data_IF_617139570391
#
_entry.id   IF_617139570391
#
_cell.length_a   1.000
_cell.length_b   1.000
_cell.length_c   1.000
_cell.angle_alpha   90.00
_cell.angle_beta   90.00
_cell.angle_gamma   90.00
#
_symmetry.space_group_name_H-M   'P 1'
#
loop_
_entity.id
_entity.type
_entity.pdbx_description
1 polymer ?
#
# COMPACT_ATOMS: atom_id res chain seq x y z
N UNK A 1 -6.65 3.17 23.56
CA UNK A 1 -6.36 2.21 22.71
C UNK A 1 -5.32 1.34 23.08
N UNK A 2 -5.56 0.31 23.04
CA UNK A 2 -4.62 -0.55 23.68
C UNK A 2 -3.38 -0.62 22.78
N UNK A 3 -1.87 -0.31 23.19
CA UNK A 3 -0.85 -0.40 22.24
C UNK A 3 -1.22 -1.58 21.80
N UNK A 4 -0.89 -2.42 20.41
CA UNK A 4 -0.90 -3.35 19.72
C UNK A 4 0.64 -3.35 19.54
N UNK A 5 0.76 -4.28 20.68
CA UNK A 5 2.63 -4.91 21.37
C UNK A 5 2.87 -6.16 20.23
N UNK A 6 3.81 -5.64 18.84
CA UNK A 6 3.86 -6.60 17.90
C UNK A 6 4.75 -6.76 18.95
N UNK A 7 5.80 -6.99 19.87
CA UNK A 7 6.39 -7.64 21.20
C UNK A 7 6.47 -6.44 22.12
N UNK A 8 6.44 -7.31 23.39
CA UNK A 8 6.46 -6.58 24.78
C UNK A 8 8.00 -5.86 25.21
N UNK A 9 8.71 -6.39 23.64
CA UNK A 9 9.85 -5.42 24.52
C UNK A 9 10.27 -4.26 23.71
N UNK A 10 8.96 -4.34 22.62
CA UNK A 10 9.57 -2.67 21.89
C UNK A 10 8.18 -2.64 20.97
N UNK A 11 6.96 -1.98 21.67
CA UNK A 11 5.74 -2.25 21.17
C UNK A 11 5.50 -0.31 20.15
N UNK A 12 4.49 -0.69 18.69
CA UNK A 12 4.77 0.03 18.26
C UNK A 12 3.64 0.46 18.63
N UNK A 13 3.33 2.15 19.50
CA UNK A 13 2.32 2.62 19.53
C UNK A 13 1.52 3.47 18.52
N UNK A 14 2.29 4.13 18.01
CA UNK A 14 1.63 4.95 16.81
C UNK A 14 2.03 4.96 15.52
N UNK A 15 1.41 4.90 14.29
CA UNK A 15 1.54 4.94 13.38
C UNK A 15 1.14 6.19 12.21
N UNK A 16 1.62 6.48 11.63
CA UNK A 16 1.18 7.94 10.56
C UNK A 16 0.78 7.67 9.60
N UNK A 17 -0.52 7.63 9.52
CA UNK A 17 -1.42 6.95 8.59
C UNK A 17 -1.61 8.23 7.29
N UNK A 18 -1.51 9.65 7.62
CA UNK A 18 -1.22 10.44 6.56
C UNK A 18 -0.62 11.55 6.91
N UNK A 19 0.14 12.11 6.17
CA UNK A 19 0.85 13.50 6.47
C UNK A 19 2.29 13.32 6.74
N UNK A 20 2.98 12.32 6.13
CA UNK A 20 3.95 11.90 6.43
C UNK A 20 4.85 12.67 6.16
N UNK A 21 4.97 13.67 4.79
CA UNK A 21 5.56 14.27 4.03
C UNK A 21 5.89 16.09 5.09
N UNK A 22 4.71 16.56 5.13
CA UNK A 22 4.17 17.58 6.20
C UNK A 22 4.64 17.18 7.46
N UNK A 23 5.21 16.61 8.54
CA UNK A 23 5.50 15.71 9.42
C UNK A 23 7.29 15.56 9.01
N UNK A 24 7.68 15.75 8.51
CA UNK A 24 8.87 15.32 7.88
C UNK A 24 9.57 16.69 7.50
N UNK A 25 8.43 17.48 6.84
CA UNK A 25 9.19 19.18 6.65
C UNK A 25 8.85 19.37 8.05
N UNK A 26 8.28 19.82 8.85
CA UNK A 26 8.13 20.43 9.73
C UNK A 26 9.06 19.63 10.83
N UNK A 27 9.48 18.77 11.05
CA UNK A 27 11.02 18.01 11.79
C UNK A 27 12.28 18.73 11.08
N UNK A 28 12.13 18.57 9.76
CA UNK A 28 13.05 19.34 9.30
C UNK A 28 13.52 21.09 9.81
N UNK A 29 12.49 21.57 9.64
CA UNK A 29 12.50 22.74 9.91
C UNK A 29 12.87 23.12 11.55
N UNK A 30 12.17 22.14 12.50
CA UNK A 30 12.61 22.12 13.98
C UNK A 30 14.15 22.13 13.99
N UNK A 31 14.82 21.26 13.25
CA UNK A 31 16.36 21.16 13.53
C UNK A 31 17.03 22.47 12.94
N UNK A 32 16.60 23.10 11.95
CA UNK A 32 17.16 23.98 11.54
C UNK A 32 17.24 25.49 12.78
N UNK A 33 15.69 25.26 13.11
CA UNK A 33 15.45 26.25 14.28
C UNK A 33 16.09 25.95 15.08
N UNK A 34 16.26 24.89 16.10
CA UNK A 34 16.69 24.18 17.38
C UNK A 34 18.25 24.93 16.79
N UNK A 35 19.91 24.85 16.41
CA UNK A 35 20.32 25.64 16.38
C UNK A 35 20.64 26.66 16.51
N UNK A 36 19.85 27.64 16.82
CA UNK A 36 20.05 28.67 17.33
C UNK A 36 19.38 29.24 18.60
N UNK A 37 19.08 28.16 19.13
CA UNK A 37 18.41 28.33 20.83
C UNK A 37 19.12 27.68 21.52
N UNK A 38 18.90 28.14 22.86
CA UNK A 38 19.47 27.58 24.18
C UNK A 38 18.46 26.30 24.52
N UNK A 39 19.09 25.91 25.68
CA UNK A 39 18.52 24.58 25.79
C UNK A 39 16.79 24.68 26.77
N UNK A 40 16.75 26.30 26.96
CA UNK A 40 15.66 25.95 27.48
C UNK A 40 14.62 26.59 26.81
N UNK A 41 15.18 28.08 25.47
CA UNK A 41 14.07 28.08 24.57
C UNK A 41 13.33 26.59 23.77
N UNK A 42 15.09 25.62 23.79
CA UNK A 42 14.30 24.38 22.90
C UNK A 42 13.38 23.82 23.48
N UNK A 43 12.90 23.76 24.75
CA UNK A 43 12.02 22.58 25.81
C UNK A 43 11.05 23.48 25.04
N UNK A 44 10.43 24.97 25.14
CA UNK A 44 9.13 25.66 24.78
C UNK A 44 8.85 26.22 23.54
N UNK A 45 9.76 25.89 22.47
CA UNK A 45 9.41 26.71 21.45
C UNK A 45 8.27 25.94 20.67
N UNK A 46 7.72 26.43 19.76
CA UNK A 46 6.61 26.34 19.41
C UNK A 46 6.56 25.40 17.96
N UNK A 47 7.73 25.77 17.06
CA UNK A 47 8.28 24.64 15.98
C UNK A 47 8.52 23.41 16.79
N UNK A 48 8.68 23.12 18.08
CA UNK A 48 9.04 21.89 18.09
C UNK A 48 7.66 20.62 18.57
N UNK A 49 6.28 21.21 18.10
CA UNK A 49 5.46 20.40 17.97
C UNK A 49 4.74 20.60 17.12
N UNK A 50 4.24 19.29 16.71
CA UNK A 50 3.34 19.68 15.42
C UNK A 50 1.85 18.86 16.20
N UNK A 51 0.52 19.36 15.30
CA UNK A 51 -0.42 18.84 15.77
C UNK A 51 -0.87 17.89 14.82
N UNK A 52 -1.54 16.55 15.55
CA UNK A 52 -1.87 15.76 14.76
C UNK A 52 -3.43 15.13 15.66
N UNK A 53 -4.25 13.91 14.79
CA UNK A 53 -5.15 13.64 14.91
C UNK A 53 -4.96 12.31 15.68
N UNK A 54 -5.18 12.00 16.60
CA UNK A 54 -4.89 10.66 16.85
C UNK A 54 -6.42 9.96 17.08
N UNK A 55 -6.13 8.71 16.27
CA UNK A 55 -7.20 7.85 15.72
C UNK A 55 -7.47 6.62 16.38
N UNK A 56 -8.51 5.71 16.46
CA UNK A 56 -8.48 4.30 16.82
C UNK A 56 -8.90 3.47 15.52
N UNK A 57 -7.67 2.83 15.24
CA UNK A 57 -7.95 1.76 14.00
C UNK A 57 -9.16 0.88 14.02
N UNK A 58 -9.45 0.42 15.20
CA UNK A 58 -10.33 -0.19 15.41
C UNK A 58 -11.95 0.52 15.82
N UNK A 59 -11.59 1.46 15.74
CA UNK A 59 -13.11 2.44 15.42
C UNK A 59 -14.07 2.29 14.18
N UNK A 60 -15.42 2.14 14.60
CA UNK A 60 -16.27 1.31 13.15
C UNK A 60 -16.35 2.31 12.25
N UNK A 61 -16.41 3.99 12.74
CA UNK A 61 -16.33 4.84 12.06
C UNK A 61 -15.39 4.64 10.74
N UNK A 62 -14.48 4.49 11.33
CA UNK A 62 -12.91 4.53 9.90
C UNK A 62 -13.42 3.10 9.24
N UNK A 63 -12.77 3.97 7.69
CA UNK A 63 -13.49 2.78 6.91
C UNK A 63 -11.80 3.11 5.90
N UNK A 64 -12.07 1.47 5.84
CA UNK A 64 -10.33 0.91 5.44
C UNK A 64 -10.91 0.48 3.92
N UNK A 65 -10.35 1.66 2.98
CA UNK A 65 -10.70 1.10 1.55
C UNK A 65 -9.15 1.04 0.88
N UNK A 66 -9.54 -0.09 -0.14
CA UNK A 66 -8.07 -0.06 -0.73
C UNK A 66 -8.06 0.51 -1.89
N UNK A 67 -7.10 0.84 -2.11
CA UNK A 67 -6.61 1.78 -3.53
C UNK A 67 -6.02 1.16 -3.99
N UNK A 68 -6.84 1.02 -5.62
CA UNK A 68 -6.53 -0.10 -6.87
C UNK A 68 -5.90 0.47 -7.51
N UNK A 69 -5.67 -0.79 -8.62
CA UNK A 69 -4.09 -0.19 -9.46
C UNK A 69 -4.81 -0.10 -10.77
N UNK A 70 -4.39 0.95 -11.86
CA UNK A 70 -4.51 0.35 -12.77
C UNK A 70 -3.05 1.04 -13.72
N UNK A 71 -2.91 -0.54 -14.82
CA UNK A 71 -1.98 -0.42 -15.91
C UNK A 71 -2.47 -0.18 -17.20
N UNK A 72 -1.88 1.12 -18.01
CA UNK A 72 -2.04 1.60 -19.33
C UNK A 72 -0.86 1.05 -19.70
N UNK A 73 -0.98 0.48 -21.46
CA UNK A 73 -0.16 0.24 -22.06
C UNK A 73 0.18 -1.36 -21.95
N UNK A 74 -0.41 -2.40 -21.82
CA UNK A 74 -0.72 -3.68 -22.10
C UNK A 74 -1.90 -4.60 -22.20
N UNK A 75 -1.63 -5.59 -22.57
CA UNK A 75 -2.17 -6.66 -23.29
C UNK A 75 -2.58 -7.70 -21.59
N UNK A 76 -4.28 -7.68 -21.03
CA UNK A 76 -4.69 -8.53 -20.03
C UNK A 76 -3.93 -9.85 -19.78
N UNK A 77 -4.23 -10.38 -21.05
CA UNK A 77 -3.73 -12.13 -21.36
C UNK A 77 -2.54 -11.88 -20.94
N UNK A 78 -1.43 -11.66 -21.71
CA UNK A 78 -0.23 -11.61 -21.23
C UNK A 78 0.19 -11.06 -20.18
N UNK A 79 -0.24 -10.43 -19.49
CA UNK A 79 0.11 -9.71 -18.09
C UNK A 79 -0.40 -11.11 -16.99
N UNK A 80 -1.47 -11.70 -17.29
CA UNK A 80 -1.48 -12.84 -16.55
C UNK A 80 -0.35 -13.94 -16.53
N UNK A 81 0.31 -14.22 -17.50
CA UNK A 81 1.01 -15.46 -17.89
C UNK A 81 2.39 -14.57 -17.18
N UNK A 82 2.68 -13.36 -17.35
CA UNK A 82 4.02 -12.83 -16.58
C UNK A 82 3.74 -12.46 -14.91
N UNK A 83 2.47 -12.82 -14.55
CA UNK A 83 2.56 -12.24 -13.24
C UNK A 83 2.75 -13.92 -12.59
N UNK A 84 1.92 -14.86 -13.73
CA UNK A 84 2.40 -16.21 -12.69
C UNK A 84 3.60 -16.38 -12.97
N UNK A 85 4.65 -16.03 -13.84
CA UNK A 85 5.85 -16.21 -14.13
C UNK A 85 6.81 -15.37 -13.12
N UNK A 86 6.41 -14.30 -12.59
CA UNK A 86 7.32 -13.60 -11.47
C UNK A 86 6.44 -13.86 -9.94
N UNK A 87 5.90 -14.70 -9.49
CA UNK A 87 5.38 -15.07 -8.81
C UNK A 87 6.16 -16.34 -8.35
N UNK A 88 6.17 -17.25 -9.15
CA UNK A 88 7.23 -18.44 -9.71
C UNK A 88 8.47 -17.95 -9.30
N UNK A 89 9.21 -16.92 -9.78
CA UNK A 89 10.64 -16.62 -10.15
C UNK A 89 10.87 -15.94 -7.90
N UNK A 90 9.82 -15.27 -7.19
CA UNK A 90 9.57 -15.21 -5.85
C UNK A 90 9.66 -16.61 -5.12
N UNK A 91 9.29 -17.52 -5.61
CA UNK A 91 8.85 -18.91 -4.98
C UNK A 91 7.26 -18.71 -4.45
N UNK A 92 6.54 -18.07 -5.17
CA UNK A 92 5.23 -18.42 -4.86
C UNK A 92 4.44 -19.26 -6.02
N UNK A 93 3.18 -19.68 -5.63
CA UNK A 93 2.36 -19.94 -6.66
C UNK A 93 1.43 -19.57 -7.06
N UNK A 94 0.71 -19.70 -8.05
CA UNK A 94 -0.86 -19.24 -8.62
C UNK A 94 -1.88 -20.29 -7.74
N UNK A 95 -2.76 -20.51 -6.67
CA UNK A 95 -3.03 -21.26 -6.18
C UNK A 95 -4.69 -20.60 -5.28
N UNK A 96 -5.61 -21.01 -5.30
CA UNK A 96 -6.84 -21.50 -4.52
C UNK A 96 -6.58 -21.42 -3.17
N UNK A 97 -6.25 -21.11 -2.39
CA UNK A 97 -6.37 -21.49 -0.64
C UNK A 97 -6.70 -20.35 0.28
N UNK A 98 -6.69 -20.73 1.61
CA UNK A 98 -6.93 -20.09 2.47
C UNK A 98 -5.87 -19.19 3.00
N UNK A 99 -4.77 -19.28 2.77
CA UNK A 99 -3.59 -18.29 2.61
C UNK A 99 -3.12 -17.57 1.31
N UNK A 100 -4.37 -18.04 0.26
CA UNK A 100 -3.78 -17.27 -0.90
C UNK A 100 -4.04 -16.03 -0.53
N UNK A 101 -3.01 -15.01 -1.23
CA UNK A 101 -3.19 -13.30 -1.51
C UNK A 101 -4.30 -13.31 -2.73
N UNK A 102 -5.27 -12.55 -2.71
CA UNK A 102 -6.75 -12.72 -3.71
C UNK A 102 -6.43 -11.44 -4.31
N UNK A 103 -6.09 -11.19 -5.78
CA UNK A 103 -6.35 -9.87 -6.40
C UNK A 103 -7.22 -10.34 -7.73
N UNK A 104 -8.12 -9.48 -7.88
CA UNK A 104 -9.12 -9.30 -9.19
C UNK A 104 -8.35 -8.97 -10.94
N UNK A 105 -7.58 -9.52 -11.31
CA UNK A 105 -7.64 -8.65 -12.58
C UNK A 105 -8.85 -8.21 -13.51
N UNK A 106 -9.12 -7.42 -14.00
CA UNK A 106 -10.20 -6.90 -14.80
C UNK A 106 -9.56 -6.01 -15.88
N UNK A 107 -10.00 -6.75 -17.24
CA UNK A 107 -9.33 -6.25 -17.98
C UNK A 107 -10.93 -6.79 -19.68
N UNK A 108 -11.00 -5.87 -20.75
CA UNK A 108 -11.67 -5.61 -21.29
C UNK A 108 -13.14 -6.32 -21.39
N UNK A 109 -13.76 -6.39 -19.90
CA UNK A 109 -15.04 -6.77 -19.49
C UNK A 109 -14.82 -8.13 -19.00
N UNK A 110 -13.37 -8.62 -18.99
CA UNK A 110 -13.36 -9.78 -18.29
C UNK A 110 -12.67 -9.33 -16.53
N UNK A 111 -13.04 -10.87 -15.90
CA UNK A 111 -12.68 -10.68 -14.16
C UNK A 111 -11.84 -11.96 -14.18
N UNK A 112 -10.85 -12.24 -13.46
CA UNK A 112 -9.93 -13.16 -13.24
C UNK A 112 -9.17 -12.61 -12.02
N UNK A 113 -9.97 -13.65 -11.11
CA UNK A 113 -9.05 -13.64 -9.32
C UNK A 113 -8.17 -14.89 -9.64
N UNK A 114 -6.94 -14.15 -8.96
CA UNK A 114 -5.95 -15.33 -9.29
C UNK A 114 -5.49 -15.27 -7.48
N UNK A 115 -5.04 -16.29 -6.81
CA UNK A 115 -4.80 -16.37 -5.54
C UNK A 115 -3.17 -16.71 -5.60
N UNK A 116 -2.48 -16.20 -4.51
CA UNK A 116 -1.39 -16.18 -4.91
C UNK A 116 -0.74 -17.29 -3.23
N UNK A 117 -0.16 -17.98 -3.38
CA UNK A 117 0.37 -19.06 -1.98
C UNK A 117 1.91 -18.31 -2.09
N UNK A 118 2.47 -18.53 -0.86
CA UNK A 118 3.74 -18.14 -0.71
C UNK A 118 4.56 -17.18 -1.20
N UNK A 119 3.91 -16.04 -1.36
CA UNK A 119 4.76 -14.50 -1.31
C UNK A 119 5.77 -14.42 -0.16
N UNK A 120 6.79 -13.47 -0.78
CA UNK A 120 7.23 -13.07 0.71
C UNK A 120 6.81 -11.86 1.36
N UNK A 121 5.67 -11.24 0.14
CA UNK A 121 5.18 -10.07 0.75
C UNK A 121 4.12 -10.23 1.87
N UNK A 122 3.47 -10.05 3.34
CA UNK A 122 2.68 -10.46 3.91
C UNK A 122 1.32 -9.61 3.34
N UNK A 123 0.89 -8.80 2.73
CA UNK A 123 -0.21 -8.21 1.99
C UNK A 123 -0.04 -8.27 0.34
N UNK A 124 -1.40 -8.81 -0.52
CA UNK A 124 -1.83 -8.44 -1.57
C UNK A 124 -1.09 -7.76 -2.08
N UNK A 125 -1.29 -6.08 -1.53
CA UNK A 125 -0.76 -4.90 -1.93
C UNK A 125 0.83 -5.39 -2.03
N UNK A 126 1.49 -5.49 -1.72
CA UNK A 126 2.52 -5.70 -1.25
C UNK A 126 3.14 -6.53 -2.87
N UNK A 127 2.38 -8.07 -3.00
CA UNK A 127 3.09 -8.75 -3.71
C UNK A 127 2.53 -8.12 -5.25
N UNK A 128 1.49 -7.18 -5.32
CA UNK A 128 1.26 -6.28 -6.74
C UNK A 128 2.19 -5.50 -7.19
N UNK A 129 2.43 -4.69 -6.18
CA UNK A 129 3.13 -3.70 -6.41
C UNK A 129 4.64 -4.03 -6.55
N UNK A 130 5.36 -4.91 -6.30
CA UNK A 130 6.27 -5.87 -6.55
C UNK A 130 6.64 -6.52 -7.73
N UNK A 131 5.52 -6.59 -8.57
CA UNK A 131 5.20 -7.20 -9.96
C UNK A 131 5.06 -5.89 -10.57
N UNK A 132 4.51 -4.98 -10.76
CA UNK A 132 4.49 -3.73 -11.01
C UNK A 132 5.62 -3.47 -11.10
N UNK A 133 6.55 -2.99 -10.44
CA UNK A 133 7.63 -2.18 -10.33
C UNK A 133 8.69 -3.22 -11.03
N UNK A 134 8.77 -4.67 -10.81
CA UNK A 134 9.19 -5.58 -12.28
C UNK A 134 9.14 -4.88 -13.16
N UNK A 135 7.96 -4.99 -13.93
CA UNK A 135 7.30 -5.00 -14.70
C UNK A 135 7.47 -3.86 -15.59
N UNK A 136 7.33 -2.65 -14.90
CA UNK A 136 7.39 -0.99 -15.58
C UNK A 136 9.01 -0.76 -15.83
N UNK A 137 9.56 -1.75 -15.43
CA UNK A 137 11.61 -1.57 -15.94
C UNK A 137 11.51 -1.83 -17.27
N UNK A 138 10.82 -3.08 -17.47
CA UNK A 138 11.02 -3.25 -18.93
C UNK A 138 10.42 -2.98 -20.33
N UNK A 139 8.91 -2.14 -19.13
CA UNK A 139 7.85 -1.31 -20.21
C UNK A 139 7.55 -0.15 -19.88
N UNK A 140 8.97 1.37 -20.18
CA UNK A 140 8.54 2.42 -19.79
C UNK A 140 7.60 3.52 -20.61
N UNK A 141 7.11 2.68 -21.38
CA UNK A 141 6.15 3.66 -21.94
C UNK A 141 4.92 3.49 -21.48
N UNK A 142 4.35 2.11 -20.30
CA UNK A 142 3.27 1.70 -19.70
C UNK A 142 2.98 3.04 -18.60
N UNK A 143 1.68 3.36 -18.17
CA UNK A 143 2.20 3.99 -16.93
C UNK A 143 0.90 3.26 -15.91
N UNK A 144 1.36 3.69 -14.64
CA UNK A 144 0.32 3.15 -13.46
C UNK A 144 -0.34 4.20 -12.93
N UNK A 145 -1.52 4.18 -12.51
CA UNK A 145 -2.08 4.67 -12.02
C UNK A 145 -2.88 4.08 -10.79
N UNK A 146 -3.36 4.94 -9.91
CA UNK A 146 -3.67 4.45 -8.00
C UNK A 146 -5.17 4.95 -7.95
N UNK A 147 -6.14 4.04 -7.79
CA UNK A 147 -7.53 4.27 -8.25
C UNK A 147 -8.55 3.87 -6.89
N UNK A 148 -9.35 4.82 -6.30
CA UNK A 148 -10.10 4.75 -5.22
C UNK A 148 -11.25 4.19 -6.04
N UNK A 149 -12.33 3.38 -5.84
CA UNK A 149 -13.77 2.39 -5.88
C UNK A 149 -13.30 1.57 -7.34
N UNK A 150 -13.86 0.61 -7.38
CA UNK A 150 -13.91 -0.64 -8.33
C UNK A 150 -14.42 0.01 -9.32
N UNK A 151 -15.77 0.69 -9.07
CA UNK A 151 -16.56 1.21 -10.71
C UNK A 151 -15.88 1.72 -11.30
N UNK A 152 -15.01 3.00 -10.85
CA UNK A 152 -14.02 3.59 -11.51
C UNK A 152 -12.80 2.40 -12.03
N UNK A 153 -12.93 1.66 -11.51
CA UNK A 153 -11.30 0.68 -11.94
C UNK A 153 -11.95 -0.21 -13.59
N UNK A 154 -13.19 -0.67 -13.36
CA UNK A 154 -14.03 -1.24 -14.32
C UNK A 154 -14.13 -0.45 -15.94
N UNK A 155 -14.26 0.77 -15.19
CA UNK A 155 -14.95 1.96 -16.35
C UNK A 155 -13.63 2.43 -17.52
N UNK A 156 -12.42 2.71 -16.85
CA UNK A 156 -11.18 3.14 -17.16
C UNK A 156 -10.98 1.68 -18.12
N UNK A 157 -10.47 0.43 -17.54
CA UNK A 157 -10.23 -1.10 -18.00
C UNK A 157 -11.38 -0.86 -19.44
N UNK A 158 -12.56 -0.76 -19.55
CA UNK A 158 -13.59 -1.71 -20.63
C UNK A 158 -13.28 -1.84 -22.09
N UNK A 159 -11.92 -0.78 -22.30
CA UNK A 159 -11.57 -1.13 -23.41
C UNK A 159 -9.85 -1.73 -23.58
N UNK A 160 -9.66 -1.96 -24.73
CA UNK A 160 -8.08 -2.78 -24.80
C UNK A 160 -6.97 -1.66 -24.34
N UNK A 161 -5.73 -2.33 -24.08
CA UNK A 161 -4.78 -1.41 -23.54
C UNK A 161 -4.59 -1.32 -22.14
N UNK A 162 -5.63 -1.39 -21.32
CA UNK A 162 -5.59 -0.98 -19.90
C UNK A 162 -5.57 -2.41 -18.78
N UNK A 163 -5.49 -2.60 -18.03
CA UNK A 163 -5.50 -3.81 -16.99
C UNK A 163 -6.00 -2.91 -15.50
N UNK A 164 -6.87 -3.90 -14.69
CA UNK A 164 -6.81 -2.79 -13.49
C UNK A 164 -7.02 -3.94 -12.46
N UNK A 165 -6.38 -3.69 -11.18
CA UNK A 165 -6.48 -4.71 -10.36
C UNK A 165 -7.09 -4.26 -8.83
N UNK A 166 -8.35 -5.21 -8.55
CA UNK A 166 -8.57 -5.31 -7.81
C UNK A 166 -7.94 -6.17 -6.23
N UNK A 167 -7.67 -5.17 -5.54
CA UNK A 167 -7.19 -5.37 -3.91
C UNK A 167 -8.04 -5.37 -3.10
N UNK A 168 -8.32 -6.46 -2.40
CA UNK A 168 -8.75 -6.82 -0.89
C UNK A 168 -8.59 -5.53 -0.14
N UNK A 169 -10.18 -5.24 0.78
CA UNK A 169 -9.65 -4.30 1.47
C UNK A 169 -8.89 -4.99 3.37
N UNK A 170 -7.93 -3.85 3.19
CA UNK A 170 -6.75 -4.27 4.16
C UNK A 170 -7.54 -4.56 5.82
N UNK A 171 -6.86 -5.83 6.24
CA UNK A 171 -7.79 -6.20 7.29
C UNK A 171 -6.72 -5.23 8.74
N UNK A 172 -7.65 -4.74 9.12
CA UNK A 172 -7.20 -3.72 10.14
C UNK A 172 -6.27 -4.47 11.47
N UNK A 173 -6.43 -5.72 11.69
CA UNK A 173 -5.58 -5.97 12.83
C UNK A 173 -4.02 -6.18 12.39
N UNK A 174 -3.99 -6.52 10.49
CA UNK A 174 -2.82 -6.75 10.06
C UNK A 174 -1.77 -5.52 10.07
N UNK A 175 -2.44 -4.28 9.64
CA UNK A 175 -1.98 -2.91 9.05
C UNK A 175 -0.18 -2.66 10.11
N UNK A 176 -0.13 -3.56 11.12
CA UNK A 176 1.05 -3.11 11.77
C UNK A 176 1.99 -4.03 11.99
N UNK A 177 1.88 -5.05 11.45
CA UNK A 177 2.40 -5.76 11.20
C UNK A 177 3.64 -6.14 9.55
N UNK A 178 3.00 -4.97 8.93
CA UNK A 178 3.52 -4.42 7.59
C UNK A 178 4.03 -3.41 7.81
N UNK A 179 4.00 -2.68 8.63
CA UNK A 179 4.67 -1.19 8.96
C UNK A 179 6.43 -1.53 9.58
N UNK A 180 6.59 -2.72 9.63
CA UNK A 180 8.16 -2.91 10.23
C UNK A 180 8.91 -3.68 9.26
#
# INVERSE_FOLDING_TARGET
>A
ALPICLSPEDPLLFAVGDGNHSLAAAKACWEEIKRGLTPQETVVHPARFAMVELENIHDDALRMEPIHRVLFGCDGDDLLDEIAAFAAEKGAAIAAGPQAQEITVVYEGKEVTLGIEGSPYKLAVGTLQAFLDWWLLSHPQARLDYIHGEDTVRTLVAGEGAVGFLLPTPERDRLFDTIR
#
